data_IF_373139318275
#
_entry.id   IF_373139318275
#
_cell.length_a   1.000
_cell.length_b   1.000
_cell.length_c   1.000
_cell.angle_alpha   90.00
_cell.angle_beta   90.00
_cell.angle_gamma   90.00
#
_symmetry.space_group_name_H-M   'P 1'
#
loop_
_entity.id
_entity.type
_entity.pdbx_description
1 polymer ?
#
# COMPACT_ATOMS: atom_id res chain seq x y z
N UNK A 1 36.68 -5.75 12.66
CA UNK A 1 38.22 -6.62 13.18
C UNK A 1 37.84 -7.06 14.48
N UNK A 2 38.01 -8.22 14.69
CA UNK A 2 38.23 -8.79 15.75
C UNK A 2 39.61 -8.68 16.56
N UNK A 3 39.08 -8.58 17.58
CA UNK A 3 40.35 -8.67 18.86
C UNK A 3 40.54 -10.09 19.41
N UNK A 4 41.43 -10.52 19.42
CA UNK A 4 41.56 -11.78 20.20
C UNK A 4 42.63 -11.61 21.38
N UNK A 5 42.30 -11.83 22.42
CA UNK A 5 43.15 -11.53 23.76
C UNK A 5 43.11 -12.52 24.14
N UNK A 6 44.11 -13.49 24.44
CA UNK A 6 44.70 -14.75 25.63
C UNK A 6 45.52 -14.05 26.73
N UNK A 7 45.55 -14.00 27.99
CA UNK A 7 46.17 -14.20 29.13
C UNK A 7 46.73 -15.28 29.14
N UNK A 8 47.94 -15.52 29.51
CA UNK A 8 48.09 -16.40 30.31
C UNK A 8 48.95 -16.02 31.47
N UNK A 9 48.37 -16.90 32.51
CA UNK A 9 49.26 -17.06 33.76
C UNK A 9 50.32 -18.07 33.67
N UNK A 10 51.54 -17.77 34.58
CA UNK A 10 52.79 -18.39 34.65
C UNK A 10 52.82 -19.37 35.14
N UNK A 11 53.14 -20.31 35.83
CA UNK A 11 53.13 -22.03 36.31
C UNK A 11 54.18 -21.63 38.05
N UNK A 12 55.25 -20.70 37.67
CA UNK A 12 56.22 -20.63 38.51
C UNK A 12 55.47 -19.46 39.63
N UNK A 13 54.26 -19.90 40.25
CA UNK A 13 54.17 -18.74 41.68
C UNK A 13 53.67 -19.37 42.76
N UNK A 14 54.50 -19.51 43.45
CA UNK A 14 53.91 -20.34 45.32
C UNK A 14 52.90 -20.70 45.70
N UNK A 15 51.67 -19.60 45.01
CA UNK A 15 50.48 -19.06 45.57
C UNK A 15 49.46 -19.60 44.51
N UNK A 16 49.43 -20.48 43.00
CA UNK A 16 48.62 -20.87 42.41
C UNK A 16 49.20 -22.02 41.73
N UNK A 17 48.93 -23.12 42.11
CA UNK A 17 49.01 -24.44 41.58
C UNK A 17 48.96 -25.14 40.19
N UNK A 18 48.06 -24.44 39.51
CA UNK A 18 47.03 -24.55 38.22
C UNK A 18 47.66 -23.32 37.02
N UNK A 19 48.12 -23.53 36.01
CA UNK A 19 48.08 -22.67 35.28
C UNK A 19 46.72 -21.70 34.67
N UNK A 20 46.73 -20.79 34.92
CA UNK A 20 45.33 -20.25 34.13
C UNK A 20 45.11 -19.39 32.62
N UNK A 21 44.63 -19.71 32.11
CA UNK A 21 44.26 -18.68 30.60
C UNK A 21 43.15 -18.24 30.80
N UNK A 22 43.17 -16.70 30.56
CA UNK A 22 41.58 -16.35 30.03
C UNK A 22 41.92 -16.18 28.63
N UNK A 23 40.87 -15.91 28.09
CA UNK A 23 40.16 -15.87 26.49
C UNK A 23 39.26 -15.15 25.92
N UNK A 24 39.21 -14.22 25.16
CA UNK A 24 38.01 -13.83 24.95
C UNK A 24 38.15 -12.91 23.29
N UNK A 25 37.34 -12.77 22.84
CA UNK A 25 37.16 -12.45 21.35
C UNK A 25 36.27 -10.99 21.29
N UNK A 26 36.70 -9.92 21.52
CA UNK A 26 35.86 -8.52 21.50
C UNK A 26 35.87 -8.01 19.60
N UNK A 27 34.58 -7.99 18.74
CA UNK A 27 34.62 -6.89 17.52
C UNK A 27 35.14 -5.76 18.18
N UNK A 28 35.93 -5.07 17.55
CA UNK A 28 36.32 -3.82 16.91
C UNK A 28 35.80 -3.09 16.16
N UNK A 29 34.77 -2.05 16.07
CA UNK A 29 34.78 -1.34 15.21
C UNK A 29 35.35 -0.07 14.73
N UNK A 30 35.29 -0.60 13.01
CA UNK A 30 35.95 0.63 12.36
C UNK A 30 34.79 1.34 11.44
N UNK A 31 34.75 2.50 11.49
CA UNK A 31 34.28 3.32 10.75
C UNK A 31 34.80 4.61 9.65
N UNK A 32 34.87 4.65 8.22
CA UNK A 32 35.31 5.48 7.31
C UNK A 32 34.10 6.11 7.51
N UNK A 33 34.67 7.80 7.81
CA UNK A 33 33.30 8.65 7.43
C UNK A 33 33.10 9.34 6.40
N UNK A 34 34.23 8.77 4.83
CA UNK A 34 33.78 8.74 3.96
C UNK A 34 32.40 7.63 3.11
N UNK A 35 32.18 6.73 3.64
CA UNK A 35 31.27 5.96 3.48
C UNK A 35 30.32 6.47 3.72
N UNK A 36 29.69 7.29 4.92
CA UNK A 36 28.38 7.78 5.00
C UNK A 36 28.34 9.16 4.26
N UNK A 37 26.91 9.29 4.13
CA UNK A 37 26.10 10.71 3.16
C UNK A 37 25.03 10.55 4.42
N UNK A 38 24.52 11.99 5.25
CA UNK A 38 23.54 12.44 5.26
C UNK A 38 23.10 12.93 4.89
N UNK A 39 21.91 12.71 4.19
CA UNK A 39 20.98 12.87 3.93
C UNK A 39 19.96 14.22 4.10
N UNK A 40 20.01 15.13 4.02
CA UNK A 40 18.65 16.29 5.07
C UNK A 40 17.53 16.75 4.12
N UNK A 41 16.39 16.65 5.10
CA UNK A 41 14.98 16.61 4.25
C UNK A 41 14.37 18.23 4.77
N UNK A 42 13.93 18.80 4.16
CA UNK A 42 13.30 20.26 4.61
C UNK A 42 11.88 20.26 3.76
N UNK A 43 11.04 20.08 4.99
CA UNK A 43 9.62 20.07 4.70
C UNK A 43 8.82 21.04 5.34
N UNK A 44 7.57 21.75 5.31
CA UNK A 44 6.47 22.26 6.55
C UNK A 44 6.60 21.43 7.56
N UNK A 45 5.97 21.47 8.63
CA UNK A 45 5.95 21.16 10.09
C UNK A 45 4.72 20.51 9.37
N UNK A 46 3.77 21.35 8.81
CA UNK A 46 2.46 20.20 8.91
C UNK A 46 2.08 21.13 7.28
N UNK A 47 1.47 19.74 6.69
CA UNK A 47 1.43 20.14 5.02
C UNK A 47 -0.53 19.93 5.11
N UNK A 48 -0.93 20.27 4.10
CA UNK A 48 -2.37 20.45 3.75
C UNK A 48 -2.59 19.50 2.22
N UNK A 49 -3.59 18.59 2.50
CA UNK A 49 -4.05 18.25 1.47
C UNK A 49 -4.57 18.77 0.18
N UNK A 50 -4.14 18.59 -1.07
CA UNK A 50 -4.69 19.15 -2.24
C UNK A 50 -4.21 20.40 -2.38
N UNK A 51 -2.59 21.10 -1.78
CA UNK A 51 -2.08 21.97 -1.94
C UNK A 51 -0.40 21.84 -1.92
N UNK A 52 0.58 22.35 -2.78
CA UNK A 52 1.56 22.01 -3.36
C UNK A 52 2.30 22.47 -2.04
N UNK A 53 3.30 21.81 -1.92
CA UNK A 53 4.34 21.76 -1.06
C UNK A 53 6.06 21.64 -1.57
N UNK A 54 6.95 22.41 -0.75
CA UNK A 54 7.96 22.11 -1.29
C UNK A 54 8.97 21.17 -0.45
N UNK A 55 9.39 20.12 -0.64
CA UNK A 55 10.70 19.29 -0.45
C UNK A 55 11.84 19.89 -0.47
N UNK A 56 12.67 20.06 0.08
CA UNK A 56 14.09 20.35 -0.34
C UNK A 56 14.95 19.27 0.24
N UNK A 57 16.15 18.50 -0.47
CA UNK A 57 16.83 18.04 -0.50
C UNK A 57 18.44 18.63 -0.44
N UNK A 58 19.23 18.16 0.44
CA UNK A 58 20.25 18.61 0.82
C UNK A 58 21.32 17.49 1.07
N UNK A 59 22.58 17.26 1.23
CA UNK A 59 23.92 16.43 2.26
C UNK A 59 24.66 17.28 3.21
N UNK A 60 24.08 17.03 4.22
CA UNK A 60 24.61 18.09 5.15
C UNK A 60 26.10 19.04 5.20
N UNK A 61 27.46 17.48 4.57
CA UNK A 61 28.58 17.75 4.45
C UNK A 61 29.08 18.79 3.17
N UNK A 62 27.60 18.77 2.11
CA UNK A 62 28.10 19.09 1.13
C UNK A 62 28.77 18.22 -0.28
N UNK A 63 28.55 16.89 -0.12
CA UNK A 63 29.14 15.83 -1.11
C UNK A 63 27.86 15.54 -2.16
N UNK A 64 28.30 15.43 -2.90
CA UNK A 64 27.71 15.04 -4.21
C UNK A 64 26.46 13.69 -3.63
N UNK A 65 25.27 13.34 -4.30
CA UNK A 65 24.48 12.07 -3.75
C UNK A 65 23.22 11.76 -4.79
N UNK A 66 23.59 10.87 -5.34
CA UNK A 66 22.27 10.08 -6.06
C UNK A 66 20.85 9.79 -5.11
N UNK A 67 19.86 10.23 -5.32
CA UNK A 67 19.13 9.22 -4.13
C UNK A 67 17.34 9.14 -4.66
N UNK A 68 16.92 8.57 -3.96
CA UNK A 68 15.05 8.22 -4.25
C UNK A 68 14.56 9.09 -3.09
N UNK A 69 13.54 9.45 -3.50
CA UNK A 69 12.41 9.92 -2.58
C UNK A 69 11.01 9.31 -2.32
N UNK A 70 10.81 8.95 -1.36
CA UNK A 70 9.59 8.05 -1.22
C UNK A 70 8.57 8.62 0.03
N UNK A 71 7.12 9.04 -0.86
CA UNK A 71 6.39 9.84 0.94
C UNK A 71 5.27 8.46 0.85
N UNK A 72 5.03 8.37 2.18
CA UNK A 72 4.15 7.92 2.23
C UNK A 72 2.98 7.63 3.49
N UNK A 73 1.99 6.88 3.67
CA UNK A 73 0.71 6.96 4.85
C UNK A 73 1.86 6.24 5.78
N UNK A 74 1.73 7.45 6.81
CA UNK A 74 2.85 7.12 8.19
C UNK A 74 2.00 5.37 8.86
N UNK A 75 1.02 5.11 9.15
CA UNK A 75 -0.15 4.29 9.54
C UNK A 75 0.44 3.02 8.31
N UNK A 76 0.18 3.02 7.16
CA UNK A 76 0.50 2.02 6.38
C UNK A 76 1.46 1.48 6.90
N UNK A 77 3.18 2.47 7.25
CA UNK A 77 4.47 2.02 7.57
C UNK A 77 4.24 1.39 9.12
N UNK A 78 3.73 1.90 9.46
CA UNK A 78 3.63 1.11 11.02
C UNK A 78 2.74 -0.37 10.78
N UNK A 79 1.43 -0.03 9.88
CA UNK A 79 0.90 -1.56 9.84
C UNK A 79 1.61 -2.89 9.31
N UNK A 80 2.84 -2.34 8.67
CA UNK A 80 4.12 -3.52 7.97
C UNK A 80 5.13 -3.30 8.54
N UNK A 81 5.27 -2.40 9.27
CA UNK A 81 6.80 -2.76 10.29
C UNK A 81 7.79 -2.15 9.32
N UNK A 82 7.20 -1.44 8.38
CA UNK A 82 8.28 -1.07 7.47
C UNK A 82 9.20 0.41 7.53
N UNK A 83 10.49 -0.05 7.77
CA UNK A 83 11.28 1.05 8.22
C UNK A 83 12.11 1.40 6.84
N UNK A 84 12.78 2.78 6.67
CA UNK A 84 13.47 3.94 5.86
C UNK A 84 14.47 2.62 5.72
N UNK A 85 14.42 2.55 4.71
CA UNK A 85 15.70 1.36 4.07
C UNK A 85 17.34 1.84 4.22
N UNK A 86 18.34 1.06 5.02
CA UNK A 86 19.42 1.70 6.08
C UNK A 86 20.57 1.15 4.78
N UNK A 87 21.21 1.57 3.94
CA UNK A 87 21.73 1.10 2.35
C UNK A 87 23.02 1.07 2.96
N UNK A 88 23.42 1.58 4.38
CA UNK A 88 24.96 2.00 4.51
C UNK A 88 25.04 0.72 5.87
N UNK A 89 24.37 0.11 6.66
CA UNK A 89 24.26 -0.82 7.15
C UNK A 89 24.45 -1.76 6.66
N UNK A 90 23.42 -2.24 5.66
CA UNK A 90 23.14 -3.20 4.91
C UNK A 90 25.15 -3.29 4.07
N UNK A 91 25.32 -2.34 3.49
CA UNK A 91 26.44 -2.72 2.17
C UNK A 91 27.72 -3.06 3.30
N UNK A 92 27.56 -2.59 4.66
CA UNK A 92 28.76 -2.05 5.56
C UNK A 92 28.53 -3.35 6.52
N UNK A 93 27.77 -4.01 6.69
CA UNK A 93 27.08 -5.33 7.67
C UNK A 93 28.62 -5.83 8.08
N UNK A 94 28.20 -6.06 9.58
CA UNK A 94 29.54 -6.76 9.75
C UNK A 94 29.52 -8.19 9.77
N UNK A 95 30.47 -9.01 9.19
CA UNK A 95 31.14 -10.57 8.56
C UNK A 95 30.70 -10.68 10.20
N UNK A 96 30.57 -11.95 10.25
CA UNK A 96 30.38 -13.06 11.03
C UNK A 96 32.17 -13.82 11.62
N UNK A 97 32.98 -13.46 12.28
CA UNK A 97 33.99 -14.21 12.60
C UNK A 97 33.20 -15.59 11.92
N UNK A 98 33.91 -15.84 10.73
CA UNK A 98 34.13 -17.44 10.26
C UNK A 98 34.96 -18.14 10.12
N UNK A 99 35.76 -18.00 11.94
CA UNK A 99 37.09 -18.64 11.86
C UNK A 99 36.42 -19.46 13.14
N UNK A 100 36.73 -20.87 13.73
CA UNK A 100 36.57 -21.06 14.53
C UNK A 100 38.10 -21.61 15.33
N UNK A 101 38.25 -20.79 16.05
CA UNK A 101 39.52 -20.95 17.00
C UNK A 101 39.94 -22.08 17.55
N UNK A 102 40.94 -22.63 17.78
CA UNK A 102 41.46 -24.30 18.22
C UNK A 102 42.75 -23.89 18.86
N UNK A 103 42.94 -24.08 19.59
CA UNK A 103 44.46 -24.88 20.28
C UNK A 103 44.16 -26.01 21.56
N UNK A 104 45.83 -26.09 21.17
CA UNK A 104 45.95 -27.60 22.34
C UNK A 104 46.45 -27.48 24.22
N UNK A 105 45.62 -26.25 24.14
CA UNK A 105 46.39 -25.93 25.58
C UNK A 105 46.02 -26.73 27.17
N UNK A 106 44.51 -26.86 26.67
CA UNK A 106 43.57 -27.95 27.50
C UNK A 106 44.11 -29.23 27.21
N UNK A 107 44.68 -29.84 25.76
CA UNK A 107 45.06 -31.03 25.61
C UNK A 107 46.45 -31.06 26.35
N UNK A 108 47.09 -30.07 26.47
CA UNK A 108 48.57 -30.24 26.93
C UNK A 108 48.66 -30.21 28.56
N UNK A 109 47.55 -29.35 29.16
CA UNK A 109 47.24 -29.43 30.47
C UNK A 109 46.12 -30.70 30.97
N UNK A 110 45.95 -31.71 30.34
CA UNK A 110 45.22 -32.42 30.85
C UNK A 110 43.82 -32.15 31.50
N UNK A 111 43.30 -30.79 31.36
CA UNK A 111 42.02 -30.40 32.03
C UNK A 111 40.79 -30.96 30.98
N UNK A 112 40.13 -32.42 31.99
CA UNK A 112 38.62 -32.39 31.59
C UNK A 112 37.62 -31.38 31.57
N UNK A 113 37.67 -30.71 30.38
CA UNK A 113 36.77 -29.70 29.92
C UNK A 113 35.53 -30.78 29.33
N UNK A 114 34.45 -30.15 30.22
CA UNK A 114 32.86 -30.91 30.33
C UNK A 114 32.33 -29.73 29.10
N UNK A 115 32.02 -30.53 28.27
CA UNK A 115 31.38 -30.32 26.69
C UNK A 115 30.17 -29.59 27.19
N UNK A 116 29.81 -28.31 27.24
CA UNK A 116 28.87 -27.34 26.49
C UNK A 116 28.22 -27.04 25.78
N UNK A 117 27.43 -28.09 25.48
CA UNK A 117 26.41 -28.29 23.76
C UNK A 117 25.51 -26.65 23.77
N UNK A 118 26.30 -26.17 22.80
CA UNK A 118 25.26 -24.87 22.36
C UNK A 118 24.58 -25.34 21.37
N UNK A 119 23.32 -24.92 22.26
CA UNK A 119 21.78 -25.03 21.12
C UNK A 119 21.38 -23.81 20.33
N UNK A 120 21.76 -24.07 18.78
CA UNK A 120 21.19 -22.82 18.12
C UNK A 120 20.19 -23.60 17.89
N UNK A 121 19.06 -22.66 18.13
CA UNK A 121 17.96 -22.68 17.47
C UNK A 121 17.51 -22.02 16.63
N UNK A 122 17.34 -22.55 15.02
CA UNK A 122 17.00 -21.75 13.63
C UNK A 122 15.36 -21.42 14.35
N UNK A 123 15.54 -20.28 13.95
CA UNK A 123 14.98 -19.37 13.47
C UNK A 123 13.65 -19.25 12.29
N UNK A 124 12.41 -20.52 12.10
CA UNK A 124 11.61 -20.75 10.93
C UNK A 124 11.36 -19.12 10.69
N UNK A 125 11.68 -18.80 9.04
CA UNK A 125 10.92 -17.79 8.83
C UNK A 125 9.37 -18.00 8.68
N UNK A 126 8.49 -17.15 9.47
CA UNK A 126 7.22 -17.50 8.99
C UNK A 126 6.88 -16.33 7.87
N UNK A 127 6.02 -17.02 6.79
CA UNK A 127 5.65 -16.49 5.89
C UNK A 127 4.12 -15.76 6.57
N UNK A 128 4.08 -15.09 6.51
CA UNK A 128 2.99 -14.33 6.62
C UNK A 128 2.21 -14.23 5.49
N UNK A 129 0.96 -15.06 5.87
CA UNK A 129 -0.38 -15.02 4.96
C UNK A 129 -0.65 -14.09 4.52
N UNK A 130 -1.09 -13.27 3.12
CA UNK A 130 -1.46 -12.20 2.87
C UNK A 130 -3.18 -12.26 3.82
N UNK A 131 -3.33 -11.37 4.74
CA UNK A 131 -4.98 -11.13 5.43
C UNK A 131 -5.10 -10.21 4.45
N UNK A 132 -6.61 -10.89 3.82
CA UNK A 132 -7.49 -10.37 3.36
C UNK A 132 -7.74 -8.87 3.69
N UNK A 133 -7.03 -7.84 2.76
CA UNK A 133 -7.09 -6.69 2.71
C UNK A 133 -8.46 -5.86 3.14
N UNK A 134 -8.78 -5.44 3.95
CA UNK A 134 -10.68 -4.99 4.00
C UNK A 134 -10.47 -3.50 3.48
N UNK A 135 -10.84 -3.32 2.13
CA UNK A 135 -10.89 -2.25 1.36
C UNK A 135 -10.71 -0.91 1.76
N UNK A 136 -9.25 -0.29 2.35
CA UNK A 136 -9.58 0.90 3.08
C UNK A 136 -9.73 1.91 1.94
N UNK A 137 -11.47 2.48 2.54
CA UNK A 137 -11.01 3.81 1.40
C UNK A 137 -10.97 4.72 1.23
N UNK A 138 -9.68 5.46 2.12
CA UNK A 138 -8.78 5.83 1.75
C UNK A 138 -7.66 5.40 0.91
N UNK A 139 -7.34 6.12 -0.08
CA UNK A 139 -6.37 5.51 -0.86
C UNK A 139 -5.01 6.10 -0.40
N UNK A 140 -4.15 5.03 0.52
CA UNK A 140 -3.00 5.28 1.24
C UNK A 140 -2.43 6.12 0.21
N UNK A 141 -1.75 7.42 0.71
CA UNK A 141 -0.80 8.35 0.16
C UNK A 141 0.90 7.40 -0.24
N UNK A 142 1.04 6.71 -1.72
CA UNK A 142 1.97 6.05 -1.81
C UNK A 142 2.62 7.18 -3.30
N UNK A 143 4.11 7.73 -2.89
CA UNK A 143 4.43 8.13 -3.91
C UNK A 143 5.83 7.97 -3.93
N UNK A 144 6.36 7.13 -4.95
CA UNK A 144 7.73 7.47 -5.09
C UNK A 144 8.28 7.81 -6.41
N UNK A 145 9.62 8.82 -6.35
CA UNK A 145 10.06 9.44 -7.28
C UNK A 145 11.41 9.67 -7.36
N UNK A 146 12.53 9.72 -8.21
CA UNK A 146 13.54 9.29 -8.47
C UNK A 146 14.06 8.24 -9.32
N UNK A 147 15.69 8.28 -9.55
CA UNK A 147 16.31 8.41 -8.89
C UNK A 147 16.86 10.10 -9.43
N UNK A 148 17.48 10.85 -8.58
CA UNK A 148 18.05 12.07 -8.88
C UNK A 148 18.96 12.25 -7.90
N UNK A 149 19.87 13.15 -8.85
CA UNK A 149 21.22 13.48 -8.84
C UNK A 149 21.58 15.01 -7.83
N UNK A 150 22.79 15.32 -7.12
CA UNK A 150 23.09 16.48 -6.04
C UNK A 150 24.11 16.57 -6.53
N UNK A 151 24.83 17.44 -7.04
CA UNK A 151 26.32 17.77 -7.35
C UNK A 151 26.76 18.48 -5.83
N UNK A 152 27.97 18.94 -5.98
CA UNK A 152 28.46 19.38 -4.60
C UNK A 152 27.79 20.52 -4.36
N UNK A 153 27.39 20.47 -3.22
CA UNK A 153 27.06 22.01 -1.99
C UNK A 153 25.74 22.63 -2.95
N UNK A 154 25.26 21.67 -3.75
CA UNK A 154 23.79 21.61 -4.18
C UNK A 154 22.75 21.41 -3.30
N UNK A 155 21.40 21.86 -3.49
CA UNK A 155 20.39 21.31 -3.05
C UNK A 155 19.11 21.33 -4.15
N UNK A 156 18.14 20.12 -3.87
CA UNK A 156 17.15 20.25 -4.93
C UNK A 156 15.95 20.16 -4.39
N UNK A 157 15.07 21.17 -4.29
CA UNK A 157 13.59 21.40 -4.41
C UNK A 157 12.71 20.51 -5.34
N UNK A 158 11.72 19.66 -4.69
CA UNK A 158 10.82 19.56 -5.53
C UNK A 158 9.37 19.58 -4.71
N UNK A 159 8.57 20.34 -5.81
CA UNK A 159 7.14 20.38 -5.83
C UNK A 159 6.17 19.11 -5.65
N UNK A 160 5.59 18.88 -4.58
CA UNK A 160 4.79 18.34 -4.37
C UNK A 160 3.11 17.91 -3.90
N UNK A 161 2.27 17.52 -4.11
CA UNK A 161 0.81 18.02 -3.92
C UNK A 161 0.50 16.58 -3.15
N UNK A 162 -0.46 16.37 -2.47
CA UNK A 162 -1.09 15.45 -1.78
C UNK A 162 -2.64 15.28 -2.01
N UNK A 163 -3.09 14.25 -2.26
CA UNK A 163 -4.45 13.50 -2.52
C UNK A 163 -5.41 14.34 -1.48
N UNK A 164 -6.16 13.89 -1.36
CA UNK A 164 -7.60 14.30 -0.24
C UNK A 164 -6.84 13.20 0.51
N UNK A 165 -6.54 13.78 1.92
CA UNK A 165 -5.55 12.53 2.63
C UNK A 165 -5.45 13.72 4.10
N UNK A 166 -5.66 12.96 5.31
CA UNK A 166 -5.79 13.42 6.80
C UNK A 166 -5.11 12.39 7.53
N UNK A 167 -3.97 12.44 8.05
CA UNK A 167 -3.39 11.59 9.00
C UNK A 167 -1.69 11.98 8.96
N UNK A 168 -0.94 11.07 8.70
CA UNK A 168 0.62 11.47 9.53
C UNK A 168 1.08 10.58 7.95
N UNK A 169 2.52 11.57 7.16
CA UNK A 169 3.20 10.55 5.94
C UNK A 169 4.61 11.14 6.51
N UNK A 170 5.07 9.87 6.06
CA UNK A 170 6.49 9.93 6.02
C UNK A 170 7.67 10.10 4.78
N UNK A 171 7.94 11.16 4.90
CA UNK A 171 9.36 11.24 3.49
C UNK A 171 10.48 10.49 3.84
N UNK A 172 10.91 9.33 3.02
CA UNK A 172 12.17 8.66 2.92
C UNK A 172 13.03 9.37 2.04
N UNK A 173 14.52 9.01 2.74
CA UNK A 173 15.36 9.29 1.38
C UNK A 173 16.46 7.91 1.70
N UNK A 174 16.85 7.22 0.45
CA UNK A 174 17.99 6.57 0.48
C UNK A 174 19.13 6.90 -0.76
N UNK A 175 20.02 7.12 0.19
CA UNK A 175 21.19 7.85 -1.32
C UNK A 175 22.35 6.82 -1.17
N UNK A 176 22.60 6.88 -2.53
CA UNK A 176 24.01 6.36 -2.61
C UNK A 176 25.12 7.26 -3.56
N UNK A 177 26.91 7.28 -3.29
CA UNK A 177 27.09 7.78 -4.29
C UNK A 177 28.98 7.48 -3.99
N UNK A 178 29.68 6.80 -4.90
CA UNK A 178 30.60 6.06 -5.37
C UNK A 178 31.50 5.45 -3.28
N UNK A 179 30.19 4.64 -3.53
CA UNK A 179 30.14 3.44 -2.47
C UNK A 179 30.30 4.17 -0.64
N UNK A 180 29.72 5.63 -1.06
CA UNK A 180 28.68 5.85 0.59
C UNK A 180 27.76 6.24 0.08
N UNK A 181 27.06 5.93 1.34
CA UNK A 181 24.95 5.51 1.42
C UNK A 181 24.92 5.89 2.31
N UNK A 182 23.75 6.40 2.66
CA UNK A 182 22.63 7.17 3.27
C UNK A 182 21.40 6.70 3.45
N UNK A 183 20.66 7.37 4.66
CA UNK A 183 19.34 7.42 4.49
C UNK A 183 18.90 8.70 5.40
N UNK A 184 17.86 9.24 5.18
CA UNK A 184 16.90 10.09 6.34
C UNK A 184 15.18 9.60 5.51
N UNK A 185 14.68 10.31 7.27
CA UNK A 185 13.51 10.12 6.95
C UNK A 185 12.87 11.11 8.02
N UNK A 186 11.22 12.21 7.59
CA UNK A 186 11.19 13.08 8.30
C UNK A 186 9.40 13.10 7.97
N UNK A 187 8.46 12.60 9.28
CA UNK A 187 7.38 12.32 9.42
C UNK A 187 6.62 14.05 10.28
N UNK A 188 5.80 14.04 8.95
CA UNK A 188 4.78 15.00 9.34
C UNK A 188 3.31 14.87 9.24
N UNK A 189 2.33 15.58 10.03
CA UNK A 189 1.29 15.72 9.70
C UNK A 189 0.62 16.26 8.57
N UNK A 190 -0.69 15.61 8.12
CA UNK A 190 -1.08 16.71 7.10
C UNK A 190 -2.80 16.78 7.61
N UNK A 191 -3.14 17.75 7.74
CA UNK A 191 -4.21 18.36 8.34
C UNK A 191 -5.25 19.17 7.44
N UNK A 192 -6.40 19.23 7.75
CA UNK A 192 -7.67 20.70 7.12
C UNK A 192 -8.13 21.04 8.34
N UNK A 193 -8.64 22.60 8.33
CA UNK A 193 -9.23 23.18 9.57
C UNK A 193 -10.77 21.96 9.20
N UNK A 194 -11.05 22.08 8.01
CA UNK A 194 -12.25 21.14 7.96
C UNK A 194 -12.39 19.93 6.42
N UNK A 195 -12.82 19.00 7.23
CA UNK A 195 -12.99 17.93 6.39
C UNK A 195 -14.39 17.33 6.42
N UNK A 196 -14.28 16.53 5.68
CA UNK A 196 -15.76 15.43 5.06
C UNK A 196 -15.26 14.48 4.87
N UNK A 197 -16.28 12.88 5.32
CA UNK A 197 -15.88 11.97 5.04
C UNK A 197 -17.73 10.92 5.11
N UNK A 198 -17.46 10.50 3.80
CA UNK A 198 -18.94 9.68 3.53
C UNK A 198 -18.62 8.19 3.43
N UNK A 199 -19.56 7.59 4.14
CA UNK A 199 -19.93 6.19 4.11
C UNK A 199 -20.70 5.80 3.26
N UNK A 200 -20.31 5.07 1.93
CA UNK A 200 -20.59 4.36 0.56
C UNK A 200 -20.58 2.97 0.51
N UNK A 201 -21.62 2.30 -0.03
CA UNK A 201 -21.34 0.80 -0.43
C UNK A 201 -20.31 0.97 -1.59
N UNK A 202 -19.57 0.02 -1.84
CA UNK A 202 -18.62 0.22 -3.19
C UNK A 202 -19.76 -0.20 -4.52
N UNK A 203 -20.90 -0.62 -4.18
CA UNK A 203 -21.80 -1.42 -5.39
C UNK A 203 -23.36 -0.82 -4.85
N UNK A 204 -24.15 -0.45 -6.03
CA UNK A 204 -25.33 -0.17 -5.59
C UNK A 204 -26.11 -1.01 -6.55
N UNK A 205 -27.13 -1.40 -6.38
CA UNK A 205 -28.10 -2.21 -7.28
C UNK A 205 -28.84 -1.02 -7.85
N UNK A 206 -30.02 -1.19 -9.41
CA UNK A 206 -30.61 -0.90 -9.49
C UNK A 206 -31.98 -0.19 -9.24
N UNK A 207 -32.48 0.85 -9.14
CA UNK A 207 -33.87 1.24 -8.50
C UNK A 207 -33.55 1.32 -7.00
N UNK A 208 -32.07 1.46 -6.24
CA UNK A 208 -31.95 1.33 -5.19
C UNK A 208 -32.25 2.66 -4.03
N UNK A 209 -32.85 2.92 -2.90
CA UNK A 209 -32.72 3.82 -2.44
C UNK A 209 -31.70 3.95 -1.44
N UNK A 210 -30.79 4.77 -1.48
CA UNK A 210 -29.91 4.28 0.23
C UNK A 210 -30.08 5.84 1.04
N UNK A 211 -29.30 5.92 2.23
CA UNK A 211 -28.99 7.32 3.05
C UNK A 211 -27.82 7.30 3.01
N UNK A 212 -26.97 8.64 2.41
CA UNK A 212 -25.06 8.27 3.04
C UNK A 212 -25.14 9.62 3.84
N UNK A 213 -24.40 8.54 5.26
CA UNK A 213 -23.67 9.35 5.98
C UNK A 213 -22.17 10.08 6.10
N UNK A 214 -22.75 11.45 6.31
CA UNK A 214 -21.41 12.34 5.67
C UNK A 214 -20.94 12.74 7.29
N UNK A 215 -19.68 12.87 7.69
CA UNK A 215 -19.10 12.89 8.42
C UNK A 215 -18.96 14.24 8.33
N UNK A 216 -18.99 15.32 9.43
CA UNK A 216 -18.24 16.94 8.60
C UNK A 216 -17.96 17.04 10.07
N UNK A 217 -16.05 17.09 9.89
CA UNK A 217 -14.94 17.67 11.29
C UNK A 217 -14.87 19.19 10.95
N UNK A 218 -15.08 20.00 12.00
CA UNK A 218 -14.30 21.45 12.45
C UNK A 218 -13.06 21.01 13.05
N UNK A 219 -12.38 21.08 12.54
CA UNK A 219 -10.80 20.62 13.58
C UNK A 219 -10.05 21.66 14.31
N UNK A 220 -10.85 23.16 13.37
CA UNK A 220 -10.35 24.29 14.30
C UNK A 220 -11.33 25.31 14.24
N UNK A 221 -11.40 26.08 15.83
CA UNK A 221 -12.16 27.06 16.21
C UNK A 221 -12.84 28.13 15.04
N UNK A 222 -11.67 28.49 13.93
CA UNK A 222 -13.09 29.34 13.29
C UNK A 222 -13.56 29.02 12.20
N UNK A 223 -13.54 27.24 12.22
CA UNK A 223 -14.62 26.88 11.57
C UNK A 223 -16.07 26.93 11.90
N UNK A 224 -17.39 27.34 11.98
CA UNK A 224 -18.49 27.56 12.84
C UNK A 224 -19.25 27.18 12.03
N UNK A 225 -19.56 27.74 10.57
CA UNK A 225 -21.02 27.47 9.77
C UNK A 225 -20.30 26.77 8.49
N UNK A 226 -21.23 25.63 8.41
CA UNK A 226 -20.51 24.79 7.36
C UNK A 226 -21.74 24.24 6.55
N UNK A 227 -21.26 24.98 5.25
CA UNK A 227 -22.85 24.52 3.89
C UNK A 227 -21.87 23.23 3.65
N UNK A 228 -22.71 22.30 3.06
CA UNK A 228 -22.30 20.73 3.15
C UNK A 228 -23.63 20.79 1.72
N UNK A 229 -22.61 20.09 0.71
CA UNK A 229 -23.65 20.14 -0.84
C UNK A 229 -23.16 18.79 -1.42
N UNK A 230 -24.44 18.15 -1.98
CA UNK A 230 -23.87 16.66 -2.70
C UNK A 230 -24.89 16.92 -4.22
N UNK A 231 -23.76 16.28 -5.10
CA UNK A 231 -24.51 15.83 -6.36
C UNK A 231 -23.85 14.65 -6.85
N UNK A 232 -24.60 14.10 -7.75
CA UNK A 232 -24.54 12.92 -8.09
C UNK A 232 -24.58 12.62 -9.64
N UNK A 233 -24.14 11.88 -10.28
CA UNK A 233 -24.05 12.03 -11.87
C UNK A 233 -23.48 10.36 -11.85
N UNK A 234 -24.00 9.73 -13.99
CA UNK A 234 -23.95 8.99 -14.40
C UNK A 234 -24.88 7.56 -13.74
N UNK A 235 -24.68 6.40 -14.30
CA UNK A 235 -25.76 5.53 -14.60
C UNK A 235 -27.24 5.59 -13.84
N UNK A 236 -27.65 6.96 -14.21
CA UNK A 236 -28.89 7.01 -13.34
C UNK A 236 -29.16 7.42 -12.33
N UNK A 237 -28.14 7.74 -11.63
CA UNK A 237 -28.15 8.44 -9.76
C UNK A 237 -28.65 9.70 -9.73
N UNK A 238 -29.61 9.81 -8.90
CA UNK A 238 -30.06 10.90 -8.41
C UNK A 238 -30.24 11.05 -7.19
N UNK A 239 -29.82 12.25 -6.53
CA UNK A 239 -29.90 13.29 -5.32
C UNK A 239 -31.25 13.44 -4.95
N UNK A 240 -32.15 12.72 -4.08
CA UNK A 240 -33.74 12.87 -3.81
C UNK A 240 -33.68 13.71 -2.32
N UNK A 241 -34.26 14.70 -2.13
CA UNK A 241 -34.35 15.51 -1.04
C UNK A 241 -33.05 16.40 -1.14
N UNK A 242 -32.93 16.82 -0.04
CA UNK A 242 -31.78 18.69 0.16
C UNK A 242 -30.92 17.92 -0.04
N UNK A 243 -30.20 18.76 -1.35
CA UNK A 243 -29.17 18.59 -2.13
C UNK A 243 -28.20 19.49 -1.32
N UNK A 244 -28.53 20.23 -0.02
CA UNK A 244 -27.76 21.35 1.14
C UNK A 244 -27.95 21.28 1.88
N UNK A 245 -26.86 21.52 3.42
CA UNK A 245 -27.40 21.07 4.24
C UNK A 245 -26.25 22.30 5.17
N UNK A 246 -26.71 22.87 5.74
CA UNK A 246 -25.99 23.91 6.38
C UNK A 246 -25.95 23.74 8.14
N UNK A 247 -24.28 23.07 8.59
CA UNK A 247 -24.18 22.75 10.28
C UNK A 247 -23.61 24.07 11.31
N UNK A 248 -24.27 24.25 12.07
CA UNK A 248 -23.27 25.38 13.13
C UNK A 248 -22.36 24.55 14.02
N UNK A 249 -21.20 24.82 13.94
CA UNK A 249 -20.13 24.21 15.09
C UNK A 249 -19.79 25.50 16.37
N UNK A 250 -19.89 25.05 17.51
CA UNK A 250 -19.51 26.27 18.68
C UNK A 250 -18.53 25.95 18.63
N UNK A 251 -18.25 24.36 19.09
CA UNK A 251 -16.83 23.84 18.82
C UNK A 251 -16.30 23.13 17.92
N UNK A 252 -14.69 23.01 18.31
CA UNK A 252 -14.06 21.64 17.18
C UNK A 252 -14.87 20.43 17.69
N UNK A 253 -14.98 19.53 16.63
CA UNK A 253 -15.58 18.68 16.89
C UNK A 253 -16.25 17.82 15.43
N UNK A 254 -17.01 16.94 15.78
CA UNK A 254 -17.65 16.27 14.48
C UNK A 254 -18.94 16.58 14.22
N UNK A 255 -19.73 16.29 13.12
CA UNK A 255 -21.51 16.35 13.14
C UNK A 255 -21.61 15.46 11.95
N UNK A 256 -22.82 14.58 12.07
CA UNK A 256 -22.65 13.47 11.11
C UNK A 256 -24.22 14.11 10.41
N UNK A 257 -24.40 14.17 9.38
CA UNK A 257 -25.38 14.24 8.11
C UNK A 257 -25.73 13.15 7.47
N UNK A 258 -27.03 13.42 6.38
CA UNK A 258 -27.03 12.59 5.61
C UNK A 258 -27.97 12.85 4.44
N UNK A 259 -27.91 12.41 3.05
CA UNK A 259 -28.05 12.79 2.43
C UNK A 259 -28.84 11.28 1.86
N UNK A 260 -29.89 11.61 1.08
CA UNK A 260 -30.87 10.64 0.05
C UNK A 260 -30.64 10.55 -1.51
N UNK A 261 -29.84 9.24 -1.90
CA UNK A 261 -30.09 9.14 -3.40
C UNK A 261 -30.82 7.80 -3.93
N UNK A 262 -31.15 7.90 -4.98
CA UNK A 262 -31.69 6.87 -5.75
C UNK A 262 -31.02 6.57 -7.12
N UNK A 263 -31.03 5.26 -7.33
CA UNK A 263 -30.73 4.92 -8.49
C UNK A 263 -31.60 4.32 -9.61
N UNK A 264 -31.16 4.69 -10.85
CA UNK A 264 -32.57 4.55 -11.68
C UNK A 264 -32.04 3.20 -12.26
N UNK A 265 -32.79 2.70 -13.62
CA UNK A 265 -32.61 1.74 -14.35
C UNK A 265 -31.00 0.98 -14.90
N UNK A 266 -30.57 2.56 -15.14
CA UNK A 266 -29.41 2.05 -15.69
C UNK A 266 -28.16 1.41 -14.89
N UNK A 267 -27.73 0.75 -15.72
CA UNK A 267 -26.38 -0.02 -14.67
C UNK A 267 -25.05 1.05 -15.36
N UNK A 268 -23.57 0.56 -14.97
CA UNK A 268 -22.61 1.35 -14.82
C UNK A 268 -21.70 2.48 -13.78
N UNK A 269 -21.01 3.22 -14.27
CA UNK A 269 -20.27 4.15 -12.89
C UNK A 269 -21.31 5.20 -12.80
N UNK A 270 -21.07 5.40 -11.35
CA UNK A 270 -21.76 6.64 -10.98
C UNK A 270 -20.79 7.70 -10.35
N UNK A 271 -20.38 8.59 -10.28
CA UNK A 271 -19.99 9.88 -9.92
C UNK A 271 -21.02 10.63 -9.06
N UNK A 272 -20.81 10.54 -7.16
CA UNK A 272 -20.69 11.26 -6.22
C UNK A 272 -19.85 12.61 -6.10
N UNK A 273 -20.31 13.69 -6.02
CA UNK A 273 -19.36 14.51 -5.15
C UNK A 273 -19.72 15.33 -4.12
N UNK A 274 -19.22 15.30 -3.14
CA UNK A 274 -19.45 15.99 -1.86
C UNK A 274 -18.72 17.03 -1.48
N UNK A 275 -19.37 18.38 -1.40
CA UNK A 275 -18.60 19.75 -1.26
C UNK A 275 -18.90 20.11 0.23
N UNK A 276 -18.04 20.37 1.39
CA UNK A 276 -18.09 21.41 2.59
C UNK A 276 -17.30 22.68 2.43
N UNK A 277 -17.88 23.82 2.78
CA UNK A 277 -17.48 24.93 2.42
C UNK A 277 -17.87 25.95 4.05
N UNK A 278 -17.20 26.18 4.58
CA UNK A 278 -17.06 27.19 6.13
C UNK A 278 -15.49 27.98 6.44
N UNK A 279 -16.17 29.12 6.62
CA UNK A 279 -15.12 30.28 6.96
C UNK A 279 -14.01 30.57 5.64
N UNK A 280 -14.24 30.45 4.67
CA UNK A 280 -13.04 30.54 3.94
C UNK A 280 -12.33 29.07 3.50
N UNK A 281 -12.42 27.86 4.59
CA UNK A 281 -12.26 26.97 3.79
C UNK A 281 -12.86 25.78 2.81
N UNK A 282 -12.61 24.99 2.51
CA UNK A 282 -13.21 24.15 1.19
C UNK A 282 -12.47 22.93 1.01
N UNK A 283 -13.23 22.01 1.36
CA UNK A 283 -13.46 20.41 1.56
C UNK A 283 -14.23 19.74 0.12
N UNK A 284 -13.73 18.78 -0.22
CA UNK A 284 -14.34 18.10 -1.41
C UNK A 284 -13.77 16.63 -1.19
N UNK A 285 -14.73 15.53 -1.91
CA UNK A 285 -14.74 14.32 -1.55
C UNK A 285 -15.45 14.24 -2.77
N UNK A 286 -15.19 12.98 -3.45
CA UNK A 286 -15.28 12.59 -5.33
C UNK A 286 -14.97 10.90 -5.00
N UNK A 287 -16.55 10.20 -4.93
CA UNK A 287 -16.71 8.92 -5.10
C UNK A 287 -17.37 8.54 -5.91
N UNK A 288 -16.86 6.89 -6.37
CA UNK A 288 -17.05 6.28 -7.60
C UNK A 288 -17.62 5.19 -6.93
N UNK A 289 -18.64 4.65 -7.72
CA UNK A 289 -19.37 3.85 -7.12
C UNK A 289 -19.99 3.02 -8.59
N UNK A 290 -19.91 1.69 -8.49
CA UNK A 290 -20.54 0.82 -10.06
C UNK A 290 -22.05 0.76 -9.31
N UNK A 291 -22.94 1.04 -10.46
CA UNK A 291 -24.39 0.52 -10.44
C UNK A 291 -24.15 -0.89 -11.08
N UNK A 292 -24.93 -1.86 -10.56
CA UNK A 292 -25.34 -2.98 -11.58
C UNK A 292 -26.21 -3.70 -11.03
N UNK A 293 -26.65 -4.64 -11.64
CA UNK A 293 -27.74 -5.63 -11.52
C UNK A 293 -27.28 -6.62 -10.57
N UNK A 294 -28.02 -6.71 -9.07
CA UNK A 294 -27.59 -7.79 -8.24
C UNK A 294 -27.85 -9.21 -8.56
N UNK A 295 -28.95 -9.00 -9.62
CA UNK A 295 -29.36 -10.44 -9.81
C UNK A 295 -28.21 -11.31 -10.98
N UNK A 296 -27.83 -12.40 -10.44
CA UNK A 296 -26.92 -13.51 -11.68
C UNK A 296 -27.59 -13.48 -13.09
N UNK A 297 -26.58 -13.67 -14.07
CA UNK A 297 -27.22 -13.90 -15.10
C UNK A 297 -27.71 -15.20 -15.07
N UNK A 298 -28.69 -15.98 -15.94
CA UNK A 298 -29.52 -16.91 -15.31
C UNK A 298 -29.48 -17.27 -17.44
N UNK A 299 -28.50 -18.40 -17.42
CA UNK A 299 -28.47 -18.58 -18.79
C UNK A 299 -29.66 -19.73 -19.02
N UNK A 300 -30.66 -19.79 -20.13
CA UNK A 300 -31.66 -21.10 -20.32
C UNK A 300 -31.01 -21.40 -21.18
N UNK A 301 -31.04 -22.78 -22.22
CA UNK A 301 -30.52 -23.31 -23.09
C UNK A 301 -31.46 -24.36 -23.05
N UNK A 302 -32.07 -24.09 -24.56
CA UNK A 302 -32.90 -25.37 -25.37
C UNK A 302 -32.29 -25.48 -26.89
N UNK A 303 -32.44 -26.65 -27.21
CA UNK A 303 -31.68 -27.60 -28.34
C UNK A 303 -32.60 -28.56 -28.72
N UNK A 304 -33.55 -28.21 -30.29
CA UNK A 304 -34.15 -29.30 -30.70
C UNK A 304 -33.87 -29.88 -32.47
N UNK A 305 -34.21 -30.79 -32.63
CA UNK A 305 -33.45 -30.91 -33.99
C UNK A 305 -34.94 -30.37 -35.20
N UNK A 306 -34.53 -30.35 -36.36
CA UNK A 306 -35.11 -29.68 -37.32
C UNK A 306 -34.91 -31.01 -38.11
N UNK A 307 -35.96 -31.38 -39.10
CA UNK A 307 -35.90 -32.26 -39.63
C UNK A 307 -35.86 -31.82 -41.49
N UNK A 308 -35.07 -32.14 -42.56
CA UNK A 308 -34.83 -31.14 -43.31
C UNK A 308 -36.12 -31.28 -44.02
N UNK A 309 -36.46 -29.90 -44.35
CA UNK A 309 -38.03 -29.40 -45.18
C UNK A 309 -38.83 -29.66 -43.87
N UNK A 310 -38.63 -29.19 -42.56
CA UNK A 310 -39.48 -29.04 -41.47
C UNK A 310 -39.30 -27.93 -41.34
N UNK A 311 -40.43 -26.69 -40.05
CA UNK A 311 -40.36 -25.98 -39.63
C UNK A 311 -40.72 -25.98 -37.76
N UNK A 312 -39.89 -25.63 -37.09
CA UNK A 312 -40.19 -25.90 -35.85
C UNK A 312 -40.66 -24.43 -34.97
N UNK A 313 -41.52 -24.16 -34.54
CA UNK A 313 -41.52 -22.99 -33.92
C UNK A 313 -41.15 -22.93 -32.17
N UNK A 314 -40.35 -21.94 -31.80
CA UNK A 314 -39.36 -21.99 -30.78
C UNK A 314 -40.53 -20.88 -29.81
N UNK A 315 -40.75 -21.37 -28.96
CA UNK A 315 -41.87 -20.40 -27.78
C UNK A 315 -40.32 -20.08 -26.66
N UNK A 316 -40.17 -18.56 -27.22
CA UNK A 316 -39.73 -18.08 -25.81
C UNK A 316 -40.20 -17.37 -24.25
N UNK A 317 -40.13 -17.99 -23.51
CA UNK A 317 -40.07 -16.57 -22.44
C UNK A 317 -39.65 -15.81 -21.39
N UNK A 318 -39.43 -14.54 -21.59
CA UNK A 318 -38.29 -13.86 -21.48
C UNK A 318 -38.64 -13.63 -19.76
N UNK A 319 -38.06 -13.28 -18.94
CA UNK A 319 -38.18 -13.19 -17.74
C UNK A 319 -38.40 -12.10 -17.65
N UNK A 320 -39.76 -11.50 -17.00
CA UNK A 320 -40.39 -9.96 -16.68
C UNK A 320 -39.33 -9.47 -16.05
N UNK A 321 -39.00 -8.11 -16.08
CA UNK A 321 -38.45 -7.35 -15.41
C UNK A 321 -37.31 -7.02 -15.00
N UNK A 322 -36.68 -7.46 -15.75
CA UNK A 322 -35.07 -7.91 -16.04
C UNK A 322 -34.30 -6.99 -17.33
N UNK A 323 -33.81 -6.53 -17.42
CA UNK A 323 -32.97 -5.32 -18.13
C UNK A 323 -31.81 -5.94 -18.61
N UNK A 324 -31.50 -5.88 -20.22
CA UNK A 324 -30.49 -6.52 -20.61
C UNK A 324 -31.04 -8.22 -20.71
N UNK A 325 -31.93 -8.48 -21.05
CA UNK A 325 -32.36 -9.98 -21.74
C UNK A 325 -31.80 -10.13 -23.19
N UNK A 326 -30.68 -11.35 -23.33
CA UNK A 326 -30.20 -11.76 -24.70
C UNK A 326 -30.57 -13.06 -24.93
N UNK A 327 -31.18 -12.72 -26.80
CA UNK A 327 -31.73 -14.18 -27.19
C UNK A 327 -30.85 -14.70 -28.25
N UNK A 328 -29.63 -15.95 -27.84
CA UNK A 328 -28.74 -16.14 -29.08
C UNK A 328 -29.57 -17.34 -29.90
N UNK A 329 -29.97 -17.09 -31.12
CA UNK A 329 -29.77 -18.50 -31.26
C UNK A 329 -29.16 -19.33 -32.33
N UNK A 330 -28.74 -20.25 -32.15
CA UNK A 330 -28.06 -21.02 -33.17
C UNK A 330 -28.18 -22.29 -33.92
N UNK A 331 -27.74 -22.05 -35.19
CA UNK A 331 -28.56 -23.24 -36.23
C UNK A 331 -27.03 -23.61 -36.45
N UNK A 332 -27.37 -25.11 -36.57
CA UNK A 332 -25.98 -25.68 -37.07
C UNK A 332 -26.28 -27.40 -37.53
N UNK A 333 -25.38 -27.81 -38.47
CA UNK A 333 -25.56 -29.28 -38.57
C UNK A 333 -24.78 -30.21 -37.63
N UNK A 334 -24.06 -29.70 -37.00
CA UNK A 334 -23.30 -30.09 -36.20
C UNK A 334 -23.61 -29.64 -34.79
N UNK A 335 -23.40 -30.55 -33.54
CA UNK A 335 -23.64 -29.97 -32.76
C UNK A 335 -22.86 -29.19 -31.65
N UNK A 336 -23.37 -27.92 -31.44
CA UNK A 336 -22.60 -27.15 -30.80
C UNK A 336 -21.61 -27.05 -29.47
N UNK A 337 -20.52 -26.52 -29.71
CA UNK A 337 -19.83 -26.91 -28.58
C UNK A 337 -19.68 -25.60 -27.85
N UNK A 338 -20.09 -25.22 -26.82
CA UNK A 338 -20.35 -24.23 -26.00
C UNK A 338 -18.75 -23.91 -25.38
N UNK A 339 -17.66 -22.70 -25.93
CA UNK A 339 -16.54 -22.83 -25.08
C UNK A 339 -16.93 -21.49 -24.80
N UNK A 340 -17.52 -20.24 -25.24
CA UNK A 340 -18.05 -19.21 -24.44
C UNK A 340 -17.09 -19.10 -22.79
N UNK A 341 -18.26 -19.63 -22.46
CA UNK A 341 -17.29 -20.00 -20.48
C UNK A 341 -16.03 -20.27 -20.64
N UNK A 342 -15.45 -21.19 -21.22
CA UNK A 342 -13.96 -21.18 -21.29
C UNK A 342 -13.26 -20.09 -21.35
N UNK A 343 -13.39 -19.27 -22.55
CA UNK A 343 -12.85 -18.18 -23.15
C UNK A 343 -12.83 -17.26 -22.07
N UNK A 344 -14.10 -16.71 -21.57
CA UNK A 344 -14.01 -16.23 -20.72
C UNK A 344 -13.39 -16.54 -19.14
N UNK A 345 -13.20 -17.38 -19.07
CA UNK A 345 -12.25 -17.78 -17.94
C UNK A 345 -10.91 -17.63 -18.08
N UNK A 346 -10.30 -17.82 -19.44
CA UNK A 346 -8.99 -17.73 -19.98
C UNK A 346 -8.75 -16.56 -19.94
N UNK A 347 -9.79 -15.78 -20.42
CA UNK A 347 -9.30 -14.23 -20.65
C UNK A 347 -9.57 -13.16 -19.52
N UNK A 348 -10.00 -13.88 -17.96
CA UNK A 348 -10.54 -12.89 -17.21
C UNK A 348 -9.41 -13.64 -16.22
N UNK A 349 -8.57 -14.97 -16.44
CA UNK A 349 -7.52 -15.42 -15.40
C UNK A 349 -6.05 -14.48 -15.76
N UNK A 350 -6.13 -14.51 -13.71
CA UNK A 350 -5.50 -13.27 -13.07
C UNK A 350 -3.99 -13.41 -13.47
N UNK A 351 -3.58 -14.66 -13.48
CA UNK A 351 -2.10 -14.93 -13.85
C UNK A 351 -1.55 -14.74 -14.99
N UNK A 352 -0.10 -14.27 -15.01
CA UNK A 352 0.16 -13.33 -16.46
C UNK A 352 1.51 -14.22 -16.62
N UNK A 353 2.07 -15.04 -16.20
CA UNK A 353 3.10 -15.78 -17.04
C UNK A 353 3.49 -16.20 -18.31
N UNK A 354 4.59 -16.66 -19.18
CA UNK A 354 4.68 -16.32 -20.29
C UNK A 354 3.57 -17.45 -21.30
N UNK A 355 3.55 -18.60 -20.54
CA UNK A 355 2.91 -19.70 -20.93
C UNK A 355 1.42 -19.27 -20.87
N UNK A 356 0.45 -18.64 -19.99
CA UNK A 356 -0.89 -18.23 -19.23
C UNK A 356 -1.51 -17.55 -20.53
N UNK A 357 0.31 -15.97 -20.86
CA UNK A 357 -0.21 -15.06 -22.19
C UNK A 357 -0.61 -15.84 -23.20
N UNK A 358 0.65 -16.75 -23.67
CA UNK A 358 0.43 -17.53 -24.92
C UNK A 358 -1.18 -18.22 -24.77
N UNK A 359 -1.79 -18.76 -24.00
CA UNK A 359 -2.53 -19.48 -23.77
C UNK A 359 -4.35 -18.65 -24.00
N UNK A 360 -4.09 -17.14 -23.14
CA UNK A 360 -4.51 -16.57 -23.25
C UNK A 360 -5.07 -15.79 -24.81
N UNK A 361 -3.99 -15.39 -25.53
CA UNK A 361 -3.78 -14.98 -26.52
C UNK A 361 -4.41 -16.17 -27.84
N UNK A 362 -4.18 -17.37 -27.71
CA UNK A 362 -4.28 -18.14 -28.74
C UNK A 362 -5.95 -18.41 -29.17
N UNK A 363 -6.77 -18.09 -28.20
CA UNK A 363 -8.25 -18.45 -28.52
C UNK A 363 -8.57 -16.58 -29.36
N UNK A 364 -8.35 -15.94 -29.17
CA UNK A 364 -8.24 -14.38 -29.86
C UNK A 364 -7.98 -14.67 -31.24
N UNK A 365 -7.29 -15.48 -31.72
CA UNK A 365 -7.52 -15.93 -33.06
C UNK A 365 -8.65 -16.07 -34.10
N UNK A 366 -9.61 -17.02 -33.25
CA UNK A 366 -10.56 -17.13 -33.99
C UNK A 366 -11.93 -16.86 -33.29
#
# INVERSE_FOLDING_TARGET
VYLNISLLQPHAQTVNDLPIRMYGIMPVFVTDKQTVLEPQIKMPEVLRPEQAFNLTINEKHGRPMTYTLAIVDDGLLDLTNFKTPDPWNNFYAREALGIRTWDMYDDVLGATAGSYGSMFSIGGDETLKPSDQKANRFKPVVKFIGPFSIGKGKSRTHQITLPMYVGSVRAMIVAGQDGAYGNAEKTVPVRTPLMILSTLPRVLSTNEEIEVPVNVFALENNVKNVNVSIQASGAGIQVTGNKQQTLTFTQTGDRLIFFKLKTGTKTGKATIHLTANGNGQNTKETIEIKVRNPNPVVTLRESQWVETGKSEELNYQLSSGSEGNSIQLEVSRIPSVDISRRFDFLYNYQHNCTEQLTSKALPLLF
#
